data_IF_440256923789
#
_entry.id   IF_440256923789
#
_cell.length_a   1.000
_cell.length_b   1.000
_cell.length_c   1.000
_cell.angle_alpha   90.00
_cell.angle_beta   90.00
_cell.angle_gamma   90.00
#
_symmetry.space_group_name_H-M   'P 1'
#
loop_
_entity.id
_entity.type
_entity.pdbx_description
1 polymer ?
#
# COMPACT_ATOMS: atom_id res chain seq x y z
N UNK A 1 2.15 30.55 -95.54
CA UNK A 1 0.71 31.65 -95.20
C UNK A 1 -0.49 31.24 -95.83
N UNK A 2 -1.68 31.38 -94.59
CA UNK A 2 -2.95 31.14 -94.41
C UNK A 2 -3.52 29.58 -94.88
N UNK A 3 -3.76 29.11 -93.45
CA UNK A 3 -5.68 29.09 -93.59
C UNK A 3 -6.28 28.08 -93.96
N UNK A 4 -6.57 27.09 -93.40
CA UNK A 4 -8.26 27.22 -92.73
C UNK A 4 -9.17 25.83 -92.64
N UNK A 5 -9.68 26.30 -90.98
CA UNK A 5 -10.63 25.62 -90.67
C UNK A 5 -11.08 23.92 -90.65
N UNK A 6 -12.10 23.01 -90.10
CA UNK A 6 -12.43 22.87 -89.03
C UNK A 6 -12.98 21.59 -88.18
N UNK A 7 -12.57 20.93 -87.28
CA UNK A 7 -13.68 20.03 -87.09
C UNK A 7 -14.31 20.47 -85.29
N UNK A 8 -15.09 21.39 -84.98
CA UNK A 8 -15.73 21.12 -84.18
C UNK A 8 -16.40 19.82 -83.79
N UNK A 9 -16.19 19.53 -82.44
CA UNK A 9 -17.12 18.95 -81.53
C UNK A 9 -17.10 19.14 -80.16
N UNK A 10 -17.31 19.80 -79.33
CA UNK A 10 -17.67 19.65 -77.77
C UNK A 10 -19.11 19.60 -78.21
N UNK A 11 -19.76 19.43 -77.43
CA UNK A 11 -20.62 20.02 -76.19
C UNK A 11 -20.34 19.12 -74.97
N UNK A 12 -20.11 20.05 -73.30
CA UNK A 12 -19.74 19.87 -72.27
C UNK A 12 -21.38 19.68 -71.54
N UNK A 13 -21.00 18.66 -70.69
CA UNK A 13 -22.19 18.67 -69.34
C UNK A 13 -21.18 17.88 -68.20
N UNK A 14 -20.76 18.75 -66.99
CA UNK A 14 -20.15 18.41 -65.71
C UNK A 14 -21.61 17.51 -65.02
N UNK A 15 -20.48 16.41 -64.09
CA UNK A 15 -20.92 16.89 -62.42
C UNK A 15 -20.04 15.82 -61.74
N UNK A 16 -19.18 16.74 -60.83
CA UNK A 16 -18.65 16.00 -59.83
C UNK A 16 -19.56 16.18 -58.76
N UNK A 17 -19.97 15.66 -57.56
CA UNK A 17 -19.14 15.31 -56.01
C UNK A 17 -18.81 14.20 -55.96
N UNK A 18 -18.09 14.31 -54.91
CA UNK A 18 -17.53 14.19 -53.86
C UNK A 18 -17.59 13.07 -53.33
N UNK A 19 -16.34 12.33 -52.59
CA UNK A 19 -16.80 11.63 -51.06
C UNK A 19 -15.61 10.83 -51.09
N UNK A 20 -14.57 11.95 -50.80
CA UNK A 20 -13.21 11.65 -49.99
C UNK A 20 -14.18 11.90 -48.57
N UNK A 21 -14.30 10.61 -48.00
CA UNK A 21 -14.71 10.47 -46.26
C UNK A 21 -13.32 11.27 -45.95
N UNK A 22 -13.16 12.53 -45.61
CA UNK A 22 -12.47 13.42 -44.97
C UNK A 22 -12.78 12.63 -43.22
N UNK A 23 -12.21 12.02 -43.03
CA UNK A 23 -12.35 11.67 -41.11
C UNK A 23 -12.04 13.22 -40.23
N UNK A 24 -13.37 13.70 -39.68
CA UNK A 24 -13.15 14.93 -38.72
C UNK A 24 -12.18 15.03 -38.05
N UNK A 25 -11.02 16.52 -38.08
CA UNK A 25 -10.18 16.35 -37.06
C UNK A 25 -10.60 15.68 -35.70
N UNK A 26 -10.36 14.34 -35.28
CA UNK A 26 -11.14 14.47 -33.46
C UNK A 26 -10.57 15.66 -32.59
N UNK A 27 -11.57 16.39 -32.58
CA UNK A 27 -11.03 17.47 -31.41
C UNK A 27 -10.58 17.23 -30.40
N UNK A 28 -9.42 17.20 -29.70
CA UNK A 28 -9.52 16.73 -28.19
C UNK A 28 -10.01 17.03 -27.05
N UNK A 29 -11.04 16.29 -27.02
CA UNK A 29 -11.85 16.57 -25.88
C UNK A 29 -11.31 17.08 -24.51
N UNK A 30 -12.20 18.07 -24.58
CA UNK A 30 -11.19 19.44 -23.27
C UNK A 30 -11.64 18.12 -22.12
N UNK A 31 -12.79 17.67 -21.82
CA UNK A 31 -13.03 16.55 -20.67
C UNK A 31 -11.83 15.92 -20.71
N UNK A 32 -11.40 15.43 -21.59
CA UNK A 32 -10.06 14.81 -21.56
C UNK A 32 -9.05 15.20 -20.39
N UNK A 33 -8.52 16.35 -21.29
CA UNK A 33 -7.54 17.58 -20.26
C UNK A 33 -7.68 17.69 -19.19
N UNK A 34 -9.01 17.81 -18.74
CA UNK A 34 -9.71 18.04 -17.75
C UNK A 34 -9.61 17.00 -16.77
N UNK A 35 -10.00 15.84 -16.95
CA UNK A 35 -10.03 14.57 -16.31
C UNK A 35 -8.30 14.56 -15.84
N UNK A 36 -7.58 14.53 -17.14
CA UNK A 36 -5.88 14.41 -16.80
C UNK A 36 -5.53 15.22 -15.48
N UNK A 37 -5.75 16.64 -15.60
CA UNK A 37 -5.21 18.12 -15.05
C UNK A 37 -5.97 17.56 -13.44
N UNK A 38 -7.05 16.79 -13.19
CA UNK A 38 -7.66 16.68 -12.03
C UNK A 38 -6.47 15.08 -11.17
N UNK A 39 -6.49 14.39 -12.40
CA UNK A 39 -5.76 13.33 -12.02
C UNK A 39 -4.42 13.30 -11.36
N UNK A 40 -3.39 14.77 -12.10
CA UNK A 40 -1.97 14.85 -11.63
C UNK A 40 -2.08 15.84 -10.68
N UNK A 41 -3.56 16.71 -10.41
CA UNK A 41 -3.64 17.94 -9.33
C UNK A 41 -3.36 16.15 -7.94
N UNK A 42 -4.65 15.68 -7.88
CA UNK A 42 -5.02 14.34 -7.13
C UNK A 42 -3.85 13.41 -6.62
N UNK A 43 -2.86 12.95 -7.53
CA UNK A 43 -1.66 12.52 -7.53
C UNK A 43 -0.28 13.27 -6.74
N UNK A 44 -0.66 14.89 -7.10
CA UNK A 44 0.60 15.50 -6.20
C UNK A 44 -0.14 15.83 -5.10
N UNK A 45 -1.00 15.99 -4.88
CA UNK A 45 -1.85 16.11 -3.35
C UNK A 45 -1.42 14.80 -2.33
N UNK A 46 -1.81 13.57 -2.89
CA UNK A 46 -1.60 12.22 -2.47
C UNK A 46 0.01 11.72 -2.13
N UNK A 47 0.70 12.17 -3.10
CA UNK A 47 2.43 12.13 -3.17
C UNK A 47 3.10 13.37 -2.42
N UNK A 48 2.54 14.43 -2.31
CA UNK A 48 2.89 15.05 -1.51
C UNK A 48 2.59 15.30 0.34
N UNK A 49 1.36 14.86 0.40
CA UNK A 49 0.93 14.39 1.79
C UNK A 49 1.68 12.97 2.50
N UNK A 50 1.98 12.20 1.42
CA UNK A 50 2.68 10.99 1.83
C UNK A 50 4.06 11.12 2.33
N UNK A 51 4.73 11.67 1.35
CA UNK A 51 5.91 12.79 1.64
C UNK A 51 6.44 12.91 2.89
N UNK A 52 5.46 14.24 3.46
CA UNK A 52 5.55 15.48 4.38
C UNK A 52 4.99 13.93 5.45
N UNK A 53 4.41 13.58 5.38
CA UNK A 53 4.36 12.16 6.43
C UNK A 53 5.45 11.68 7.09
N UNK A 54 5.64 10.58 5.78
CA UNK A 54 7.41 9.85 6.09
C UNK A 54 8.45 10.85 6.51
N UNK A 55 8.49 12.05 6.05
CA UNK A 55 9.67 12.90 7.08
C UNK A 55 9.03 13.57 8.27
N UNK A 56 8.40 13.14 8.78
CA UNK A 56 7.83 13.65 10.28
C UNK A 56 7.56 11.98 10.91
N UNK A 57 7.41 10.96 10.23
CA UNK A 57 6.95 9.95 10.93
C UNK A 57 7.59 8.49 10.41
N UNK A 58 8.77 8.24 11.74
CA UNK A 58 9.30 6.81 11.49
C UNK A 58 8.65 5.75 12.36
N UNK A 59 8.16 4.61 11.30
CA UNK A 59 7.34 3.56 11.85
C UNK A 59 8.49 2.61 11.98
N UNK A 60 9.07 1.83 13.39
CA UNK A 60 9.60 0.68 13.52
C UNK A 60 8.76 -0.31 14.01
N UNK A 61 9.16 -1.53 13.35
CA UNK A 61 8.83 -2.38 13.83
C UNK A 61 10.01 -3.41 15.20
N UNK A 62 11.28 -2.63 14.62
CA UNK A 62 12.40 -3.06 15.88
C UNK A 62 12.18 -2.32 16.98
N UNK A 63 10.81 -2.83 18.29
CA UNK A 63 11.27 -2.41 19.20
C UNK A 63 11.55 -3.81 20.13
N UNK A 64 13.21 -2.91 21.50
CA UNK A 64 13.23 -4.12 22.41
C UNK A 64 13.31 -3.41 23.69
N UNK A 65 13.08 -3.83 24.23
CA UNK A 65 13.03 -4.24 25.86
C UNK A 65 14.19 -4.71 26.48
N UNK A 66 14.60 -3.63 27.80
CA UNK A 66 15.44 -3.71 28.48
C UNK A 66 14.78 -3.97 29.59
N UNK A 67 15.18 -5.16 30.58
CA UNK A 67 14.71 -5.18 31.75
C UNK A 67 15.78 -5.53 32.57
N UNK A 68 15.53 -5.24 34.06
CA UNK A 68 16.44 -6.00 35.03
C UNK A 68 16.05 -7.25 35.61
N UNK A 69 16.38 -8.62 35.71
CA UNK A 69 15.98 -9.77 35.70
C UNK A 69 16.72 -10.16 37.14
N UNK A 70 15.65 -10.63 37.72
CA UNK A 70 16.34 -11.12 39.39
C UNK A 70 15.36 -12.23 39.55
N UNK A 71 16.65 -13.48 39.45
CA UNK A 71 15.67 -14.87 39.34
C UNK A 71 15.52 -14.98 40.50
N UNK A 72 14.30 -15.83 41.10
CA UNK A 72 13.81 -16.18 42.09
C UNK A 72 13.75 -17.74 42.32
N UNK A 73 15.21 -18.53 43.12
CA UNK A 73 15.33 -19.78 43.35
C UNK A 73 14.98 -20.41 44.35
N UNK A 74 14.17 -21.74 44.89
CA UNK A 74 13.82 -22.32 45.57
C UNK A 74 14.87 -22.73 46.25
N UNK A 75 14.69 -23.06 47.75
CA UNK A 75 16.05 -23.82 48.96
C UNK A 75 15.91 -24.57 48.40
N UNK A 76 14.77 -25.53 47.77
CA UNK A 76 14.91 -27.00 47.81
C UNK A 76 15.12 -26.92 46.81
N UNK A 77 15.48 -28.29 46.05
CA UNK A 77 15.29 -29.13 44.72
C UNK A 77 14.03 -30.20 44.58
N UNK A 78 13.40 -29.97 43.84
CA UNK A 78 12.12 -30.50 43.38
C UNK A 78 11.65 -30.20 42.08
N UNK A 79 10.33 -31.31 42.33
CA UNK A 79 9.73 -31.14 40.84
C UNK A 79 8.71 -30.21 40.78
N UNK A 80 8.22 -28.92 39.83
CA UNK A 80 7.20 -28.34 39.61
C UNK A 80 6.19 -29.00 39.73
N UNK A 81 5.19 -28.90 40.39
CA UNK A 81 3.12 -29.76 40.38
C UNK A 81 2.39 -28.68 39.78
N UNK A 82 2.94 -26.98 40.26
CA UNK A 82 1.70 -26.11 40.15
C UNK A 82 2.18 -24.78 39.26
N UNK A 83 2.22 -24.18 38.19
CA UNK A 83 2.42 -22.52 37.83
C UNK A 83 1.49 -21.55 38.42
N UNK A 84 1.42 -20.89 39.26
CA UNK A 84 0.69 -19.81 39.92
C UNK A 84 0.35 -18.26 39.24
N UNK A 85 1.00 -18.21 38.01
CA UNK A 85 1.14 -17.16 37.49
C UNK A 85 1.22 -17.28 36.32
N UNK A 86 0.51 -15.90 35.13
CA UNK A 86 0.55 -16.14 33.89
C UNK A 86 1.51 -14.87 33.41
N UNK A 87 1.74 -15.25 32.16
CA UNK A 87 2.24 -14.26 31.05
C UNK A 87 1.91 -12.81 31.52
N UNK A 88 2.79 -11.78 31.59
CA UNK A 88 2.99 -10.45 32.38
C UNK A 88 2.22 -9.96 33.14
N UNK A 89 1.53 -11.10 34.12
CA UNK A 89 0.82 -10.68 35.49
C UNK A 89 1.79 -10.10 36.39
N UNK A 90 1.25 -9.01 37.16
CA UNK A 90 1.66 -8.74 38.21
C UNK A 90 1.64 -9.30 39.24
N UNK A 91 2.50 -9.39 39.87
CA UNK A 91 2.79 -9.99 41.33
C UNK A 91 3.13 -8.65 42.58
N UNK A 92 2.48 -9.51 43.66
CA UNK A 92 3.25 -8.80 44.97
C UNK A 92 4.05 -9.56 45.74
N UNK A 93 4.67 -8.76 46.61
CA UNK A 93 5.53 -9.39 47.83
C UNK A 93 4.59 -10.61 48.47
N UNK A 94 5.06 -11.60 48.50
CA UNK A 94 4.32 -12.76 49.39
C UNK A 94 2.97 -13.66 48.36
N UNK A 95 3.37 -13.48 47.09
CA UNK A 95 2.57 -14.32 46.18
C UNK A 95 3.13 -15.35 45.71
N UNK A 96 2.25 -16.76 45.87
CA UNK A 96 3.02 -17.96 45.48
C UNK A 96 3.05 -17.78 43.87
N UNK A 97 4.30 -18.02 43.52
CA UNK A 97 4.75 -18.13 41.88
C UNK A 97 4.68 -19.21 41.23
N UNK A 98 4.72 -20.81 42.18
CA UNK A 98 5.06 -21.99 41.72
C UNK A 98 4.58 -23.09 43.38
N UNK A 99 4.26 -24.37 42.72
CA UNK A 99 4.14 -25.13 44.09
C UNK A 99 5.51 -26.10 43.20
N UNK A 100 6.19 -26.46 44.26
CA UNK A 100 7.09 -27.90 44.01
C UNK A 100 6.24 -28.86 44.76
N UNK A 101 6.68 -30.12 44.00
CA UNK A 101 5.85 -31.70 44.78
C UNK A 101 6.80 -32.20 45.87
N UNK A 102 6.17 -32.19 46.80
CA UNK A 102 6.42 -32.88 48.31
C UNK A 102 6.90 -34.26 48.49
N UNK A 103 6.90 -34.88 47.35
CA UNK A 103 6.72 -36.92 47.41
C UNK A 103 8.07 -36.67 48.21
N UNK A 104 9.47 -36.47 47.53
CA UNK A 104 10.74 -36.26 47.80
C UNK A 104 11.45 -35.78 48.89
N UNK A 105 10.60 -35.37 49.09
CA UNK A 105 10.43 -34.38 50.85
C UNK A 105 9.94 -34.78 51.68
N UNK A 106 9.10 -35.49 51.51
CA UNK A 106 8.12 -36.03 52.65
C UNK A 106 8.60 -37.52 52.78
N UNK A 107 9.62 -38.53 52.19
CA UNK A 107 10.44 -39.48 52.05
C UNK A 107 11.42 -39.40 52.53
N UNK A 108 12.16 -38.19 52.59
CA UNK A 108 13.25 -37.67 53.84
C UNK A 108 13.12 -37.62 55.17
N UNK A 109 12.28 -38.35 56.33
CA UNK A 109 12.56 -38.33 57.24
C UNK A 109 13.55 -39.37 58.02
#
# INVERSE_FOLDING_TARGET
MAQDKNETHLPQAQTKPENATTEPPKKKSKVFIIVLALMVVAGAWFGISKYTYALHHEDTDDAQIEANISPVIPRVAGFVKEVRVKDNQQVKKGDTLLILDDRDLAIKV
#
